data_IF_474831973733
#
_entry.id   IF_474831973733
#
_cell.length_a   1.000
_cell.length_b   1.000
_cell.length_c   1.000
_cell.angle_alpha   90.00
_cell.angle_beta   90.00
_cell.angle_gamma   90.00
#
_symmetry.space_group_name_H-M   'P 1'
#
loop_
_entity.id
_entity.type
_entity.pdbx_description
1 polymer ?
#
# COMPACT_ATOMS: atom_id res chain seq x y z
N UNK A 1 -28.38 -6.50 -4.70
CA UNK A 1 -28.72 -7.26 -3.98
C UNK A 1 -29.04 -8.63 -4.66
N UNK A 2 -29.30 -9.13 -5.89
CA UNK A 2 -29.34 -10.65 -6.38
C UNK A 2 -27.46 -10.71 -6.29
N UNK A 3 -26.40 -9.86 -6.32
CA UNK A 3 -25.20 -10.36 -6.65
C UNK A 3 -24.45 -10.80 -5.51
N UNK A 4 -25.10 -10.40 -4.38
CA UNK A 4 -24.34 -9.91 -2.88
C UNK A 4 -25.30 -11.60 -2.54
N UNK A 5 -26.55 -12.16 -3.13
CA UNK A 5 -28.11 -13.33 -2.57
C UNK A 5 -26.66 -14.49 -2.96
N UNK A 6 -26.42 -13.89 -4.63
CA UNK A 6 -25.62 -15.47 -5.26
C UNK A 6 -24.04 -15.41 -4.69
N UNK A 7 -23.24 -14.43 -4.39
CA UNK A 7 -22.01 -14.62 -3.81
C UNK A 7 -22.19 -15.50 -2.30
N UNK A 8 -23.33 -14.97 -1.63
CA UNK A 8 -23.55 -16.16 -0.03
C UNK A 8 -23.79 -17.23 -0.96
N UNK A 9 -24.72 -17.64 -1.65
CA UNK A 9 -24.98 -19.04 -2.21
C UNK A 9 -23.74 -19.72 -2.14
N UNK A 10 -23.40 -18.77 -3.44
CA UNK A 10 -21.60 -19.82 -3.99
C UNK A 10 -20.73 -20.09 -2.79
N UNK A 11 -20.64 -19.20 -1.50
CA UNK A 11 -20.20 -19.68 -0.88
C UNK A 11 -20.14 -20.67 -0.16
N UNK A 12 -21.85 -20.64 0.16
CA UNK A 12 -22.46 -21.51 1.08
C UNK A 12 -22.14 -23.39 0.61
N UNK A 13 -22.42 -23.16 -1.15
CA UNK A 13 -22.43 -24.63 -2.12
C UNK A 13 -20.96 -24.71 -2.14
N UNK A 14 -19.81 -23.89 -2.74
CA UNK A 14 -18.69 -24.36 -3.47
C UNK A 14 -17.73 -23.78 -2.49
N UNK A 15 -17.81 -22.81 -1.47
CA UNK A 15 -16.63 -22.32 -0.40
C UNK A 15 -15.73 -22.86 -0.58
N UNK A 16 -16.27 -24.26 0.35
CA UNK A 16 -14.63 -25.04 0.87
C UNK A 16 -13.75 -25.34 -0.91
N UNK A 17 -14.41 -25.57 -1.86
CA UNK A 17 -13.86 -25.84 -3.24
C UNK A 17 -13.09 -24.82 -3.26
N UNK A 18 -13.49 -23.73 -3.82
CA UNK A 18 -13.31 -22.19 -4.26
C UNK A 18 -11.81 -21.91 -3.47
N UNK A 19 -11.73 -21.91 -2.25
CA UNK A 19 -10.73 -20.91 -1.58
C UNK A 19 -9.72 -22.21 -1.43
N UNK A 20 -10.25 -23.70 -1.23
CA UNK A 20 -9.24 -24.51 -1.50
C UNK A 20 -8.10 -24.41 -2.54
N UNK A 21 -8.85 -24.17 -3.54
CA UNK A 21 -8.26 -23.90 -5.37
C UNK A 21 -7.25 -22.18 -4.89
N UNK A 22 -7.67 -21.49 -4.32
CA UNK A 22 -6.89 -20.01 -4.07
C UNK A 22 -6.07 -20.46 -3.60
N UNK A 23 -6.35 -21.40 -2.60
CA UNK A 23 -4.94 -21.36 -1.56
C UNK A 23 -3.64 -21.71 -2.25
N UNK A 24 -4.23 -23.27 -2.35
CA UNK A 24 -3.25 -23.85 -3.56
C UNK A 24 -2.79 -23.23 -4.31
N UNK A 25 -2.94 -22.21 -5.33
CA UNK A 25 -2.84 -21.25 -6.66
C UNK A 25 -1.48 -20.30 -5.73
N UNK A 26 -1.91 -19.62 -4.99
CA UNK A 26 -1.40 -18.70 -3.90
C UNK A 26 0.15 -19.38 -3.48
N UNK A 27 0.24 -20.48 -2.92
CA UNK A 27 1.14 -21.34 -2.47
C UNK A 27 2.09 -21.12 -3.36
N UNK A 28 1.42 -22.27 -5.04
CA UNK A 28 2.22 -22.68 -5.81
C UNK A 28 3.18 -21.61 -6.58
N UNK A 29 2.43 -20.14 -6.55
CA UNK A 29 3.19 -19.20 -6.92
C UNK A 29 4.34 -18.54 -5.87
N UNK A 30 3.59 -18.21 -4.57
CA UNK A 30 4.72 -17.98 -3.52
C UNK A 30 5.84 -19.26 -4.07
N UNK A 31 5.87 -20.22 -3.76
CA UNK A 31 7.19 -21.38 -3.96
C UNK A 31 7.76 -20.86 -5.43
N UNK A 32 7.28 -20.22 -6.12
CA UNK A 32 7.71 -19.99 -7.75
C UNK A 32 8.79 -18.67 -7.35
N UNK A 33 7.51 -17.88 -6.81
CA UNK A 33 8.44 -16.50 -6.98
C UNK A 33 9.34 -16.29 -5.96
N UNK A 34 9.96 -17.56 -4.54
CA UNK A 34 10.87 -17.15 -4.08
C UNK A 34 12.22 -17.88 -4.41
N UNK A 35 11.76 -18.41 -5.69
CA UNK A 35 13.11 -18.95 -6.53
C UNK A 35 13.88 -17.97 -7.20
N UNK A 36 12.83 -16.96 -7.59
CA UNK A 36 13.55 -15.70 -8.31
C UNK A 36 14.93 -15.06 -7.49
N UNK A 37 16.06 -14.93 -8.31
CA UNK A 37 17.13 -14.41 -7.71
C UNK A 37 16.72 -12.74 -7.21
N UNK A 38 16.63 -11.99 -6.23
CA UNK A 38 16.25 -10.88 -5.78
C UNK A 38 15.11 -10.75 -5.26
N UNK A 39 14.36 -11.49 -5.73
CA UNK A 39 12.91 -11.51 -4.88
C UNK A 39 12.50 -12.36 -4.06
N UNK A 40 11.49 -11.88 -2.77
CA UNK A 40 10.86 -12.78 -1.89
C UNK A 40 9.40 -12.49 -1.75
N UNK A 41 9.01 -13.58 -1.16
CA UNK A 41 7.64 -13.38 -1.14
C UNK A 41 6.88 -14.16 0.03
N UNK A 42 6.49 -13.40 1.37
CA UNK A 42 6.45 -13.55 2.69
C UNK A 42 5.98 -15.15 3.26
N UNK A 43 5.99 -15.90 3.43
CA UNK A 43 5.88 -17.21 3.63
C UNK A 43 5.49 -17.04 5.36
N UNK A 44 5.04 -18.20 6.04
CA UNK A 44 4.82 -18.48 7.12
C UNK A 44 6.06 -18.62 7.91
N UNK A 45 6.96 -18.56 7.58
CA UNK A 45 8.52 -18.25 8.22
C UNK A 45 8.13 -16.92 9.17
N UNK A 46 7.51 -16.04 8.57
CA UNK A 46 7.11 -14.23 9.14
C UNK A 46 6.70 -14.27 10.74
N UNK A 47 5.44 -15.28 10.95
CA UNK A 47 4.93 -15.64 12.04
C UNK A 47 5.81 -15.66 12.98
N UNK A 48 6.87 -16.62 13.39
CA UNK A 48 7.70 -16.91 14.03
C UNK A 48 8.42 -16.02 14.55
N UNK A 49 9.31 -15.21 13.06
CA UNK A 49 10.31 -13.77 13.91
C UNK A 49 9.31 -13.04 14.07
N UNK A 50 8.30 -12.39 13.62
CA UNK A 50 7.58 -11.20 14.34
C UNK A 50 6.69 -11.65 15.42
N UNK A 51 6.33 -12.90 15.84
CA UNK A 51 5.18 -12.95 16.68
C UNK A 51 4.11 -12.38 16.61
N UNK A 52 3.79 -13.28 15.28
CA UNK A 52 2.15 -12.85 14.61
C UNK A 52 1.25 -13.81 15.06
N UNK A 53 -0.14 -13.66 14.84
CA UNK A 53 -1.08 -14.46 15.14
C UNK A 53 -1.11 -15.40 14.06
N UNK A 54 -1.71 -15.15 12.76
CA UNK A 54 -1.18 -16.15 11.47
C UNK A 54 -1.11 -15.19 9.97
N UNK A 55 -0.72 -15.57 8.84
CA UNK A 55 -0.33 -14.96 7.60
C UNK A 55 -1.57 -15.80 6.11
N UNK A 56 -2.48 -14.60 6.08
CA UNK A 56 -3.27 -14.68 5.25
C UNK A 56 -2.46 -15.41 3.90
N UNK A 57 -2.15 -16.59 3.79
CA UNK A 57 -1.74 -17.00 2.36
C UNK A 57 -2.05 -16.64 1.04
N UNK A 58 -3.53 -16.06 1.10
CA UNK A 58 -3.77 -15.70 -0.17
C UNK A 58 -3.45 -14.02 -0.73
N UNK A 59 -2.54 -13.58 -0.19
CA UNK A 59 -2.04 -12.69 0.11
C UNK A 59 -0.56 -12.49 -0.33
N UNK A 60 -0.01 -12.34 -1.64
CA UNK A 60 0.96 -12.33 -2.07
C UNK A 60 1.89 -10.65 -1.66
N UNK A 61 2.75 -10.70 -0.34
CA UNK A 61 3.24 -9.61 -0.10
C UNK A 61 4.84 -9.88 -0.55
N UNK A 62 4.87 -9.06 -1.87
CA UNK A 62 6.38 -9.82 -2.29
C UNK A 62 7.48 -8.09 -2.49
N UNK A 63 8.43 -8.70 -1.50
CA UNK A 63 9.82 -7.79 -1.51
C UNK A 63 10.59 -7.95 -2.57
N UNK A 64 10.94 -6.49 -3.35
CA UNK A 64 11.50 -6.18 -4.50
C UNK A 64 12.99 -5.62 -4.43
N UNK A 65 13.43 -5.04 -3.23
CA UNK A 65 14.16 -4.25 -2.38
C UNK A 65 15.69 -4.58 -3.59
N UNK A 66 15.73 -6.04 -3.85
CA UNK A 66 17.16 -6.45 -3.38
C UNK A 66 17.34 -6.62 -5.28
N UNK A 67 16.55 -6.29 -5.86
CA UNK A 67 16.62 -6.08 -7.50
C UNK A 67 16.91 -4.67 -8.11
N UNK A 68 17.17 -4.09 -7.12
CA UNK A 68 17.26 -2.60 -7.21
C UNK A 68 16.27 -1.87 -7.57
N UNK A 69 14.77 -2.07 -7.87
CA UNK A 69 14.09 -1.39 -8.17
C UNK A 69 13.22 -1.35 -6.83
N UNK A 70 12.09 -0.16 -6.68
CA UNK A 70 11.12 0.57 -5.62
C UNK A 70 9.75 -0.66 -6.33
N UNK A 71 8.79 -0.90 -5.13
CA UNK A 71 8.22 -1.34 -5.46
C UNK A 71 7.18 -0.92 -6.32
N UNK A 72 6.95 0.67 -6.06
CA UNK A 72 6.14 1.53 -7.26
C UNK A 72 6.61 1.21 -8.58
N UNK A 73 7.39 0.99 -8.82
CA UNK A 73 8.42 1.06 -10.26
C UNK A 73 8.68 -0.39 -10.65
N UNK A 74 8.01 -1.67 -9.99
CA UNK A 74 8.16 -2.83 -10.53
C UNK A 74 6.33 -2.32 -10.70
N UNK A 75 5.32 -2.49 -9.81
CA UNK A 75 4.45 -1.69 -10.10
C UNK A 75 3.71 -1.23 -11.30
N UNK A 76 4.28 -0.09 -11.60
CA UNK A 76 4.41 0.29 -12.92
C UNK A 76 4.73 -0.27 -13.87
N UNK A 77 5.56 -1.21 -14.33
CA UNK A 77 6.46 -2.10 -15.05
C UNK A 77 5.16 -3.33 -15.16
N UNK A 78 4.56 -3.51 -14.23
CA UNK A 78 3.89 -4.40 -14.29
C UNK A 78 2.77 -4.03 -14.87
N UNK A 79 2.15 -3.16 -14.75
CA UNK A 79 0.73 -2.58 -14.85
C UNK A 79 0.69 -2.34 -16.63
N UNK A 80 2.18 -1.51 -17.22
CA UNK A 80 2.09 -0.87 -18.54
C UNK A 80 2.56 -2.06 -19.95
N UNK A 81 3.43 -2.60 -18.73
CA UNK A 81 4.22 -3.61 -20.03
C UNK A 81 3.82 -5.00 -19.89
N UNK A 82 2.83 -5.61 -18.79
CA UNK A 82 2.62 -6.53 -18.87
C UNK A 82 1.09 -7.51 -18.59
N UNK A 83 0.36 -6.27 -18.60
CA UNK A 83 -0.98 -5.86 -18.44
C UNK A 83 -1.93 -6.38 -16.87
N UNK A 84 -0.81 -6.27 -15.96
CA UNK A 84 -0.98 -6.66 -14.13
C UNK A 84 -1.07 -5.68 -13.19
N UNK A 85 -2.39 -5.35 -12.72
CA UNK A 85 -2.36 -4.78 -12.03
C UNK A 85 -2.51 -5.47 -10.13
N UNK A 86 -1.47 -4.56 -9.68
CA UNK A 86 -1.34 -5.10 -8.01
C UNK A 86 -1.73 -4.31 -7.26
N UNK A 87 -2.52 -4.78 -6.11
CA UNK A 87 -3.28 -4.36 -5.16
C UNK A 87 -2.72 -2.69 -4.83
N UNK A 88 -1.50 -3.18 -4.45
CA UNK A 88 -0.86 -2.12 -3.41
C UNK A 88 0.68 -2.01 -4.18
N UNK A 89 1.54 -0.88 -3.86
CA UNK A 89 3.14 -1.28 -3.55
C UNK A 89 3.18 0.16 -2.99
N UNK A 90 4.80 -0.20 -2.19
CA UNK A 90 5.32 0.44 -1.08
C UNK A 90 6.70 0.48 -2.22
N UNK A 91 7.38 1.36 -1.22
CA UNK A 91 8.82 1.84 -1.63
C UNK A 91 9.25 -0.01 -1.65
N UNK A 92 9.39 -1.13 -1.18
CA UNK A 92 9.55 -2.34 -0.58
C UNK A 92 9.14 -3.39 -1.35
N UNK A 93 7.83 -3.25 -1.70
CA UNK A 93 7.07 -4.37 -1.45
C UNK A 93 6.04 -4.29 -2.67
N UNK A 94 5.78 -5.17 -3.13
CA UNK A 94 4.34 -5.08 -3.60
C UNK A 94 3.01 -6.26 -3.14
N UNK A 95 2.18 -6.11 -3.33
CA UNK A 95 0.60 -6.62 -2.90
C UNK A 95 0.07 -7.27 -3.99
N UNK A 96 -0.11 -8.69 -4.29
CA UNK A 96 -0.85 -8.87 -4.39
C UNK A 96 -2.25 -9.76 -4.11
N UNK A 97 -3.30 -9.74 -4.31
CA UNK A 97 -4.61 -10.41 -3.70
C UNK A 97 -4.80 -11.61 -4.74
N UNK A 98 -4.54 -13.08 -4.13
CA UNK A 98 -5.16 -14.23 -4.97
C UNK A 98 -6.78 -14.34 -4.75
N UNK A 99 -7.68 -14.74 -5.27
CA UNK A 99 -9.23 -14.73 -5.41
C UNK A 99 -9.78 -15.88 -5.82
N UNK A 100 -11.16 -15.92 -5.28
CA UNK A 100 -11.90 -17.43 -6.31
C UNK A 100 -11.98 -17.06 -7.89
N UNK A 101 -11.47 -16.10 -8.19
CA UNK A 101 -11.61 -15.18 -9.61
C UNK A 101 -10.53 -15.67 -10.27
N UNK A 102 -9.35 -16.13 -9.28
CA UNK A 102 -7.95 -16.09 -10.21
C UNK A 102 -7.48 -17.70 -11.28
N UNK A 103 -6.99 -17.51 -12.03
CA UNK A 103 -6.47 -18.75 -12.59
C UNK A 103 -5.36 -19.35 -13.13
N UNK A 104 -5.01 -20.31 -12.76
CA UNK A 104 -3.57 -20.62 -12.93
C UNK A 104 -2.49 -19.87 -13.95
N UNK A 105 -2.89 -19.79 -15.19
CA UNK A 105 -2.74 -18.82 -15.83
C UNK A 105 -1.86 -17.59 -15.59
N UNK A 106 -3.10 -16.64 -14.68
CA UNK A 106 -2.98 -15.65 -14.19
C UNK A 106 -1.38 -15.59 -13.87
N UNK A 107 -1.57 -16.22 -12.89
CA UNK A 107 -0.65 -16.74 -11.54
C UNK A 107 1.03 -16.48 -12.07
N UNK A 108 0.85 -17.76 -13.44
CA UNK A 108 1.95 -17.72 -14.27
C UNK A 108 2.70 -16.39 -14.92
N UNK A 109 1.59 -15.81 -15.69
CA UNK A 109 1.73 -14.53 -15.98
C UNK A 109 2.77 -13.85 -15.20
N UNK A 110 2.19 -13.53 -13.31
CA UNK A 110 2.58 -12.68 -12.89
C UNK A 110 4.22 -13.16 -12.74
N UNK A 111 4.22 -14.61 -12.10
CA UNK A 111 5.77 -15.37 -11.95
C UNK A 111 6.53 -14.84 -12.96
N UNK A 112 6.40 -15.08 -14.09
CA UNK A 112 7.45 -14.79 -15.79
C UNK A 112 7.36 -13.25 -15.71
N UNK A 113 6.63 -12.46 -15.36
CA UNK A 113 6.67 -11.19 -15.45
C UNK A 113 7.85 -10.56 -14.23
N UNK A 114 8.05 -11.38 -13.05
CA UNK A 114 8.69 -10.94 -12.15
C UNK A 114 9.68 -11.76 -12.54
N UNK A 115 9.67 -12.76 -13.18
CA UNK A 115 11.35 -13.04 -13.29
C UNK A 115 12.00 -12.26 -15.16
N UNK A 116 10.88 -12.05 -15.76
CA UNK A 116 11.86 -10.80 -16.70
C UNK A 116 12.27 -9.66 -16.45
N UNK A 117 11.33 -8.95 -15.10
CA UNK A 117 11.74 -7.93 -14.35
C UNK A 117 12.71 -8.34 -13.82
N UNK A 118 12.43 -9.59 -12.89
CA UNK A 118 14.37 -9.54 -12.44
C UNK A 118 15.33 -9.84 -12.90
N UNK A 119 15.50 -10.01 -14.45
CA UNK A 119 16.25 -10.47 -15.33
C UNK A 119 16.88 -9.10 -16.02
N UNK A 120 15.95 -7.85 -16.55
CA UNK A 120 16.38 -7.12 -17.13
C UNK A 120 16.91 -6.08 -16.19
N UNK A 121 16.61 -5.66 -14.83
CA UNK A 121 16.59 -4.67 -14.40
C UNK A 121 17.52 -4.72 -12.90
N UNK A 122 18.67 -6.07 -13.27
CA UNK A 122 19.47 -6.18 -12.12
C UNK A 122 20.85 -5.89 -12.49
N UNK A 123 20.51 -4.02 -11.93
CA UNK A 123 21.21 -2.83 -11.47
C UNK A 123 21.44 -2.68 -10.04
N UNK A 124 22.59 -2.90 -9.18
CA UNK A 124 23.03 -2.55 -8.49
C UNK A 124 21.90 -2.03 -7.39
N UNK A 125 21.91 -3.07 -5.82
CA UNK A 125 20.96 -2.46 -5.23
C UNK A 125 21.26 -0.99 -4.86
N UNK A 126 19.68 -0.90 -3.85
CA UNK A 126 19.44 0.75 -4.18
C UNK A 126 20.09 0.94 -2.85
N UNK A 127 21.07 1.73 -3.10
CA UNK A 127 21.26 2.34 -2.00
C UNK A 127 20.41 3.60 -1.51
N UNK A 128 19.65 3.32 -0.56
CA UNK A 128 19.25 4.35 0.58
C UNK A 128 17.78 4.72 1.03
N UNK A 129 16.93 3.47 0.69
CA UNK A 129 15.69 3.42 1.36
C UNK A 129 15.47 2.93 2.94
N UNK A 130 16.88 2.93 3.42
CA UNK A 130 16.96 2.29 4.99
C UNK A 130 16.41 3.13 6.00
N UNK A 131 16.14 4.46 5.71
CA UNK A 131 15.48 5.40 6.77
C UNK A 131 13.99 5.93 6.78
N UNK A 132 13.24 5.54 5.77
CA UNK A 132 12.05 5.80 5.75
C UNK A 132 11.15 4.75 7.03
N UNK A 133 11.43 5.19 7.85
CA UNK A 133 10.47 5.08 9.56
C UNK A 133 9.33 5.49 9.45
N UNK A 134 8.46 4.96 9.50
CA UNK A 134 6.96 5.29 9.16
C UNK A 134 6.32 6.12 11.16
N UNK A 135 6.89 7.37 10.54
CA UNK A 135 6.36 8.20 11.98
C UNK A 135 5.54 7.55 12.60
N UNK A 136 5.70 7.64 14.24
CA UNK A 136 4.20 7.72 14.98
C UNK A 136 4.19 9.54 15.11
N UNK A 137 3.21 9.71 14.62
CA UNK A 137 3.12 10.71 14.90
C UNK A 137 2.22 11.01 16.48
N UNK A 138 2.87 11.59 17.69
CA UNK A 138 1.63 12.58 18.74
C UNK A 138 1.00 13.71 18.56
N UNK A 139 -0.01 13.59 17.31
CA UNK A 139 -0.41 14.32 17.06
C UNK A 139 -1.72 14.79 17.91
N UNK A 140 -1.83 16.24 18.35
CA UNK A 140 -2.32 16.91 19.37
C UNK A 140 -3.75 17.57 18.66
N UNK A 141 -4.71 16.97 19.73
CA UNK A 141 -5.94 17.20 19.17
C UNK A 141 -6.47 18.30 20.02
N UNK A 142 -7.05 19.34 18.93
CA UNK A 142 -7.18 21.02 19.70
C UNK A 142 -9.08 20.81 19.22
N UNK A 143 -9.46 19.95 18.38
CA UNK A 143 -11.28 19.93 18.93
C UNK A 143 -11.34 18.37 18.29
N UNK A 144 -12.95 18.58 18.06
CA UNK A 144 -13.33 17.36 17.47
C UNK A 144 -13.57 17.37 16.11
N UNK A 145 -13.36 15.75 15.64
CA UNK A 145 -13.36 15.65 13.87
C UNK A 145 -14.49 16.39 13.26
N UNK A 146 -16.08 16.04 14.06
CA UNK A 146 -17.16 16.56 13.80
C UNK A 146 -16.91 18.10 13.73
N UNK A 147 -16.36 19.02 14.47
CA UNK A 147 -16.33 20.09 14.92
C UNK A 147 -15.82 21.03 14.01
N UNK A 148 -14.20 20.15 13.58
CA UNK A 148 -13.34 21.00 12.34
C UNK A 148 -14.09 20.93 11.08
N UNK A 149 -14.91 19.49 11.13
CA UNK A 149 -15.10 19.21 9.55
C UNK A 149 -16.38 20.41 9.17
N UNK A 150 -17.34 20.56 10.49
CA UNK A 150 -18.50 21.47 10.26
C UNK A 150 -17.77 23.07 10.53
N UNK A 151 -16.63 23.26 10.71
CA UNK A 151 -16.26 24.79 10.70
C UNK A 151 -15.71 25.23 9.26
N UNK A 152 -15.57 26.82 8.75
CA UNK A 152 -15.06 27.08 8.19
C UNK A 152 -13.93 27.09 8.19
N UNK A 153 -13.45 26.51 6.67
CA UNK A 153 -11.70 25.94 6.48
C UNK A 153 -11.67 27.05 5.15
N UNK A 154 -9.81 26.83 5.36
CA UNK A 154 -9.51 27.43 4.10
C UNK A 154 -7.83 26.90 3.77
N UNK A 155 -7.72 26.82 2.13
CA UNK A 155 -6.11 25.66 2.23
C UNK A 155 -5.43 27.12 2.07
N UNK A 156 -3.95 26.50 2.86
CA UNK A 156 -2.98 27.23 2.81
C UNK A 156 -1.75 26.19 2.30
N UNK A 157 -0.48 26.94 2.05
CA UNK A 157 0.53 25.73 1.60
C UNK A 157 0.56 24.69 2.32
N UNK A 158 1.53 23.80 2.47
CA UNK A 158 1.84 22.86 3.01
C UNK A 158 2.94 23.50 4.39
N UNK A 159 3.64 23.92 3.95
CA UNK A 159 4.73 25.22 4.46
C UNK A 159 4.21 25.76 5.79
N UNK A 160 3.06 26.82 5.79
CA UNK A 160 2.21 27.63 6.12
C UNK A 160 1.34 27.20 7.11
N UNK A 161 0.66 25.69 7.42
CA UNK A 161 -0.04 25.00 7.79
C UNK A 161 0.24 24.29 9.13
N UNK A 162 1.60 24.59 9.54
CA UNK A 162 2.24 24.37 10.66
C UNK A 162 2.00 24.92 11.89
N UNK A 163 1.20 24.32 12.90
CA UNK A 163 0.73 24.85 14.35
C UNK A 163 -1.13 25.54 13.55
N UNK A 164 -1.70 24.89 12.82
CA UNK A 164 -2.59 25.12 12.21
C UNK A 164 -3.86 24.42 12.68
N UNK A 165 -5.01 23.84 12.76
CA UNK A 165 -5.96 22.94 12.57
C UNK A 165 -6.76 22.34 11.54
N UNK A 166 -6.24 21.02 10.96
CA UNK A 166 -6.45 20.21 9.59
C UNK A 166 -8.01 20.10 10.03
N UNK A 167 -8.33 20.85 8.59
CA UNK A 167 -9.94 20.46 8.60
C UNK A 167 -9.97 19.18 7.56
N UNK A 168 -9.36 18.62 7.04
CA UNK A 168 -9.58 17.45 6.51
C UNK A 168 -8.64 15.93 6.61
N UNK A 169 -9.00 14.65 6.01
CA UNK A 169 -8.10 13.43 6.45
C UNK A 169 -7.13 13.36 5.34
N UNK A 170 -5.86 13.45 6.27
CA UNK A 170 -4.81 13.61 5.11
C UNK A 170 -4.32 12.08 5.24
N UNK A 171 -4.07 11.49 3.88
CA UNK A 171 -3.93 10.10 3.68
C UNK A 171 -2.25 9.30 3.17
N UNK A 172 -1.46 8.89 3.51
CA UNK A 172 -0.47 8.89 2.52
C UNK A 172 -0.08 7.55 2.32
N UNK A 173 -0.47 6.93 0.87
CA UNK A 173 -0.76 6.07 0.07
C UNK A 173 0.95 5.45 -0.38
N UNK A 174 1.12 4.52 0.16
CA UNK A 174 0.69 3.95 0.90
C UNK A 174 1.28 4.13 2.36
N UNK A 175 0.87 3.79 3.51
CA UNK A 175 -0.37 2.61 3.70
C UNK A 175 -1.12 2.51 3.57
N UNK A 176 -1.89 3.98 3.31
CA UNK A 176 -3.49 4.33 2.90
C UNK A 176 -4.24 4.30 4.36
N UNK A 177 -3.36 5.26 5.23
CA UNK A 177 -4.16 4.77 6.57
C UNK A 177 -3.90 6.37 6.96
N UNK A 178 -4.41 7.30 7.52
CA UNK A 178 -4.97 8.54 8.07
C UNK A 178 -3.35 8.78 8.89
N UNK A 179 -2.90 9.84 8.43
CA UNK A 179 -1.51 10.12 8.89
C UNK A 179 -2.20 11.48 10.10
N UNK A 180 -3.43 12.09 9.83
CA UNK A 180 -3.77 13.32 10.11
C UNK A 180 -5.25 13.16 10.17
N UNK A 181 -6.48 13.86 10.88
CA UNK A 181 -7.44 13.52 11.21
C UNK A 181 -7.81 15.24 11.30
N UNK A 182 -9.52 15.43 11.16
CA UNK A 182 -9.74 16.99 11.28
C UNK A 182 -9.59 17.23 12.74
N UNK A 183 -9.39 18.56 13.48
CA UNK A 183 -9.40 18.86 14.22
C UNK A 183 -8.10 18.42 15.03
N UNK A 184 -7.14 17.55 14.69
CA UNK A 184 -6.02 17.92 14.84
C UNK A 184 -5.10 18.43 14.48
N UNK A 185 -3.73 19.42 15.15
CA UNK A 185 -2.98 20.15 14.87
C UNK A 185 -1.34 19.40 14.42
N UNK A 186 -1.57 20.34 12.85
CA UNK A 186 -0.58 19.97 11.51
C UNK A 186 0.79 20.63 12.64
N UNK A 187 1.87 19.31 12.74
CA UNK A 187 3.25 19.71 13.54
C UNK A 187 4.01 20.12 12.40
N UNK A 188 5.23 21.04 12.75
CA UNK A 188 6.12 21.31 11.85
C UNK A 188 6.75 19.42 11.33
N UNK A 189 6.93 18.71 12.36
CA UNK A 189 7.07 17.19 11.44
C UNK A 189 6.37 16.39 10.57
N UNK A 190 5.11 16.77 10.88
CA UNK A 190 4.17 15.81 9.83
C UNK A 190 4.39 17.10 8.48
N UNK A 191 4.56 18.80 8.70
CA UNK A 191 4.73 19.41 6.94
C UNK A 191 6.30 18.55 6.88
N UNK A 192 7.19 18.68 7.22
CA UNK A 192 8.38 17.70 6.28
C UNK A 192 8.25 16.46 6.38
N UNK A 193 7.23 15.50 6.94
CA UNK A 193 7.06 13.93 5.81
C UNK A 193 6.49 14.09 5.19
N UNK A 194 4.92 14.70 5.20
CA UNK A 194 4.39 15.34 4.17
C UNK A 194 5.24 15.28 2.99
N UNK A 195 6.00 16.39 2.83
CA UNK A 195 7.25 16.61 1.47
C UNK A 195 8.04 16.20 0.94
N UNK A 196 8.17 15.12 2.74
CA UNK A 196 9.59 13.80 1.98
C UNK A 196 9.15 12.63 0.75
N UNK A 197 7.46 12.34 1.46
CA UNK A 197 6.66 11.78 0.43
C UNK A 197 6.09 11.71 -0.52
N UNK A 198 5.87 13.18 -0.67
CA UNK A 198 5.78 13.90 -2.30
C UNK A 198 6.76 13.91 -2.93
N UNK A 199 8.36 13.80 -2.88
CA UNK A 199 9.63 13.96 -3.17
C UNK A 199 9.70 12.31 -3.47
N UNK A 200 9.19 11.58 -3.09
CA UNK A 200 9.52 10.13 -3.19
C UNK A 200 8.38 9.20 -3.87
N UNK A 201 7.30 10.32 -4.50
CA UNK A 201 6.19 10.25 -5.24
C UNK A 201 4.96 9.79 -4.73
N UNK A 202 4.66 9.18 -3.48
CA UNK A 202 4.07 8.77 -3.01
C UNK A 202 2.92 9.69 -3.37
N UNK A 203 1.64 8.76 -3.25
CA UNK A 203 0.38 9.73 -3.27
C UNK A 203 -0.32 9.79 -2.49
N UNK A 204 -0.93 11.01 -2.04
CA UNK A 204 -1.46 11.51 -0.77
C UNK A 204 -3.10 12.42 -1.11
N UNK A 205 -3.69 11.31 -0.23
CA UNK A 205 -5.16 11.86 -0.24
C UNK A 205 -5.70 13.04 1.19
N UNK A 206 -6.57 13.87 0.23
CA UNK A 206 -6.76 15.01 1.18
C UNK A 206 -5.66 16.69 1.67
N UNK A 207 -4.95 16.56 0.39
CA UNK A 207 -4.70 17.20 -0.35
C UNK A 207 -5.19 18.17 -1.30
N UNK A 208 -4.77 19.53 -2.11
CA UNK A 208 -5.28 19.99 -3.54
C UNK A 208 -4.90 19.01 -4.42
N UNK A 209 -5.12 19.37 -5.26
CA UNK A 209 -4.65 18.84 -6.89
C UNK A 209 -3.23 18.71 -7.49
N UNK A 210 -2.78 19.53 -6.79
CA UNK A 210 -1.30 19.59 -6.89
C UNK A 210 -0.37 18.98 -5.59
N UNK A 211 -1.04 18.55 -4.75
CA UNK A 211 -0.63 18.36 -3.60
C UNK A 211 0.19 19.22 -2.85
N UNK A 212 -0.03 20.32 -3.27
CA UNK A 212 0.74 21.75 -2.63
C UNK A 212 0.29 22.52 -1.26
N UNK A 213 -0.83 22.12 -0.84
CA UNK A 213 -2.19 22.95 -0.32
C UNK A 213 -2.85 21.91 0.60
N UNK A 214 -2.89 22.34 2.31
CA UNK A 214 -3.70 21.49 2.94
C UNK A 214 -5.18 22.32 3.69
N UNK A 215 -6.41 21.93 3.51
CA UNK A 215 -7.06 22.21 4.51
C UNK A 215 -7.10 22.55 6.08
N UNK A 216 -7.22 23.59 6.55
CA UNK A 216 -7.25 24.28 7.76
C UNK A 216 -8.53 24.93 8.40
N UNK A 217 -8.84 24.72 9.28
CA UNK A 217 -9.60 25.28 9.99
C UNK A 217 -9.40 27.17 10.18
N UNK A 218 -10.47 28.08 9.63
CA UNK A 218 -10.62 29.36 9.19
C UNK A 218 -10.26 30.18 10.51
N UNK A 219 -9.84 30.15 11.48
CA UNK A 219 -10.11 30.77 12.55
C UNK A 219 -8.39 31.52 13.48
#
# INVERSE_FOLDING_TARGET
MASLDLARMQIATEGEKLLSKTIKLAEEARTKINKIPGITCFGKEIISRHNLGDLDITKLTITVKDIGLTGYQVSHLLNTKYDIQVEMADPFHILVIVSIGDRRDDLKRLVSALEDIALTENQLKLTSIDDIQLPVFDNKVAMTPRDAFFDKNRFVTINESAGRICSEIITVYPPGIPILVPGEIISEEMVAYLRKMIDLGATIDGLNEDNTHIGIVDR
#
